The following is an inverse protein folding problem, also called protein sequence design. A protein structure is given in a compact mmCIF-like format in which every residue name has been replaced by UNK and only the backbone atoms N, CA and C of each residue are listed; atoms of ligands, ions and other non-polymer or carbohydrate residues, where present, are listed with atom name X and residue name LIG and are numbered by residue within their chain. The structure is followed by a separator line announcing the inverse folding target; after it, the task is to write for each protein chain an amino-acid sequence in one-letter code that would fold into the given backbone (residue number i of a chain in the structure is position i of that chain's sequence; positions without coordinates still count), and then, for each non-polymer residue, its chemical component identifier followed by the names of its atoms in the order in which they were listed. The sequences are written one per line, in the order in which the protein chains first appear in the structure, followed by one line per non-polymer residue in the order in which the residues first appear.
data_IF_956516884465
#
_entry.id   IF_956516884465
#
_cell.length_a   1.000
_cell.length_b   1.000
_cell.length_c   1.000
_cell.angle_alpha   90.00
_cell.angle_beta   90.00
_cell.angle_gamma   90.00
#
_symmetry.space_group_name_H-M   'P 1'
#
loop_
_entity.id
_entity.type
_entity.pdbx_description
1 polymer ?
#
# COMPACT_ATOMS: atom_id res chain seq x y z
N UNK A 1 31.26 9.77 -28.54
CA UNK A 1 31.54 10.51 -27.09
C UNK A 1 30.96 9.79 -25.62
N UNK A 2 31.50 8.33 -25.09
CA UNK A 2 31.17 7.74 -24.66
C UNK A 2 30.75 8.63 -23.09
N UNK A 3 29.56 8.73 -22.41
CA UNK A 3 29.50 9.03 -21.17
C UNK A 3 29.86 8.06 -20.37
N UNK A 4 30.99 8.32 -19.33
CA UNK A 4 30.96 7.46 -17.84
C UNK A 4 29.74 7.26 -17.29
N UNK A 5 29.57 6.05 -16.12
CA UNK A 5 28.90 6.03 -15.05
C UNK A 5 28.53 7.46 -14.19
N UNK A 6 29.87 7.58 -14.20
CA UNK A 6 30.00 9.06 -13.09
C UNK A 6 29.63 10.17 -13.56
N UNK A 7 29.77 10.51 -14.79
CA UNK A 7 29.11 11.29 -15.97
C UNK A 7 27.77 11.57 -15.77
N UNK A 8 27.22 10.59 -15.84
CA UNK A 8 25.34 10.35 -15.87
C UNK A 8 25.13 10.79 -14.27
N UNK A 9 25.54 10.29 -13.68
CA UNK A 9 25.44 10.25 -11.84
C UNK A 9 25.57 12.29 -11.95
N UNK A 10 26.56 12.50 -12.14
CA UNK A 10 26.22 14.12 -12.18
C UNK A 10 25.84 14.78 -12.75
N UNK A 11 25.34 14.48 -14.10
CA UNK A 11 24.67 15.31 -14.94
C UNK A 11 23.01 14.94 -14.54
N UNK A 12 22.58 13.78 -14.68
CA UNK A 12 21.54 13.65 -13.64
C UNK A 12 20.98 13.87 -12.55
N UNK A 13 21.63 14.66 -11.58
CA UNK A 13 21.59 15.23 -10.05
C UNK A 13 21.56 16.39 -10.48
N UNK A 14 22.13 17.45 -11.61
CA UNK A 14 21.91 18.11 -11.49
C UNK A 14 20.89 18.93 -12.04
N UNK A 15 19.81 18.02 -12.92
CA UNK A 15 18.32 18.30 -13.33
C UNK A 15 17.43 17.89 -12.59
N UNK A 16 17.82 16.95 -11.70
CA UNK A 16 16.61 16.59 -10.79
C UNK A 16 16.98 17.57 -9.52
N UNK A 17 17.85 18.49 -9.30
CA UNK A 17 18.07 19.98 -8.16
C UNK A 17 16.76 20.65 -8.30
N UNK A 18 16.59 21.04 -9.78
CA UNK A 18 15.98 22.25 -9.82
C UNK A 18 14.76 21.75 -10.31
N UNK A 19 13.86 20.12 -9.98
CA UNK A 19 12.42 20.27 -9.98
C UNK A 19 12.00 19.80 -8.76
N UNK A 20 12.95 19.87 -7.55
CA UNK A 20 12.47 19.79 -6.37
C UNK A 20 12.26 20.34 -5.23
N UNK A 21 12.50 21.79 -5.73
CA UNK A 21 12.42 22.67 -4.95
C UNK A 21 11.06 23.74 -4.61
N UNK A 22 9.87 22.89 -5.32
CA UNK A 22 8.62 23.40 -5.64
C UNK A 22 7.80 22.45 -5.08
N UNK A 23 8.22 21.17 -4.63
CA UNK A 23 7.35 20.15 -3.91
C UNK A 23 7.04 19.94 -2.34
N UNK A 24 7.90 20.91 -1.91
CA UNK A 24 7.65 20.59 -0.45
C UNK A 24 6.35 21.74 0.11
N UNK A 25 6.12 22.67 -0.74
CA UNK A 25 5.20 23.82 -0.83
C UNK A 25 3.54 23.49 -0.69
N UNK A 26 3.59 22.37 -1.56
CA UNK A 26 2.45 21.55 -1.97
C UNK A 26 1.90 20.91 -0.73
N UNK A 27 2.33 20.08 -0.15
CA UNK A 27 2.12 19.85 0.82
C UNK A 27 2.09 20.55 2.37
N UNK A 28 2.53 21.60 2.23
CA UNK A 28 2.76 22.39 3.98
C UNK A 28 1.34 23.56 3.29
N UNK A 29 0.76 23.43 2.90
CA UNK A 29 -0.42 24.58 2.83
C UNK A 29 -1.29 23.92 3.90
N UNK A 30 -1.08 25.01 5.53
CA UNK A 30 -2.13 24.52 6.63
C UNK A 30 -3.85 24.84 6.40
N UNK A 31 -4.19 25.61 5.09
CA UNK A 31 -5.33 26.14 4.48
C UNK A 31 -6.14 24.87 3.90
N UNK A 32 -5.52 23.83 3.28
CA UNK A 32 -5.73 22.80 2.46
C UNK A 32 -6.23 21.60 3.62
N UNK A 33 -5.72 21.16 4.99
CA UNK A 33 -6.41 20.72 5.86
C UNK A 33 -7.25 21.19 6.48
N UNK A 34 -7.79 22.22 6.64
CA UNK A 34 -8.94 22.94 7.19
C UNK A 34 -10.11 22.89 6.12
N UNK A 35 -10.77 22.32 4.77
CA UNK A 35 -11.31 22.33 3.69
C UNK A 35 -11.66 21.01 3.74
N UNK A 36 -11.14 20.38 4.37
CA UNK A 36 -11.81 18.50 3.94
C UNK A 36 -12.61 18.29 5.38
N UNK A 37 -13.76 18.86 5.80
CA UNK A 37 -14.13 18.57 6.63
C UNK A 37 -15.05 17.08 6.15
N UNK A 38 -15.13 16.25 5.23
CA UNK A 38 -15.39 15.14 4.70
C UNK A 38 -14.65 14.12 4.27
N UNK A 39 -14.29 12.76 5.13
CA UNK A 39 -13.74 11.74 4.43
C UNK A 39 -13.46 11.37 3.10
N UNK A 40 -12.42 11.22 2.45
CA UNK A 40 -12.41 10.80 1.10
C UNK A 40 -11.58 9.68 0.78
N UNK A 41 -12.41 8.57 -0.03
CA UNK A 41 -11.94 7.26 -0.26
C UNK A 41 -11.51 7.25 -1.82
N UNK A 42 -10.88 6.42 -2.49
CA UNK A 42 -10.24 6.60 -3.43
C UNK A 42 -9.85 4.80 -4.09
N UNK A 43 -10.48 4.59 -4.94
CA UNK A 43 -10.04 2.90 -5.75
C UNK A 43 -9.79 3.35 -7.27
N UNK A 44 -8.48 2.69 -7.31
CA UNK A 44 -8.83 2.77 -8.93
C UNK A 44 -9.34 1.94 -9.99
N UNK A 45 -9.81 0.73 -9.16
CA UNK A 45 -10.62 -0.57 -10.04
C UNK A 45 -12.23 -0.36 -9.68
N UNK A 46 -12.93 -0.76 -10.39
CA UNK A 46 -14.14 -1.00 -10.61
C UNK A 46 -14.73 -1.71 -9.26
N UNK A 47 -13.82 -3.17 -9.03
CA UNK A 47 -14.38 -3.77 -7.94
C UNK A 47 -14.06 -3.41 -6.38
N UNK A 48 -13.15 -1.67 -6.30
CA UNK A 48 -13.26 -1.18 -5.34
C UNK A 48 -14.59 -0.23 -4.67
N UNK A 49 -15.30 -0.32 -5.35
CA UNK A 49 -16.55 0.59 -4.80
C UNK A 49 -16.75 -0.87 -3.61
N UNK A 50 -17.23 -2.02 -3.66
CA UNK A 50 -17.51 -2.74 -2.40
C UNK A 50 -16.50 -2.47 -1.08
N UNK A 51 -15.39 -2.21 -1.45
CA UNK A 51 -13.48 -2.07 -0.67
C UNK A 51 -13.97 -0.15 -0.09
N UNK A 52 -14.79 0.60 -0.79
CA UNK A 52 -14.69 2.02 -0.36
C UNK A 52 -16.00 2.10 0.50
N UNK A 53 -17.17 1.22 0.26
CA UNK A 53 -18.48 1.02 0.73
C UNK A 53 -18.08 1.03 2.44
N UNK A 54 -17.22 -0.17 2.83
CA UNK A 54 -17.13 -0.89 3.52
C UNK A 54 -15.56 -0.11 4.53
N UNK A 55 -15.07 0.30 3.91
CA UNK A 55 -13.66 1.68 4.65
C UNK A 55 -14.84 2.65 4.92
N UNK A 56 -15.51 3.27 4.25
CA UNK A 56 -16.52 4.42 5.12
C UNK A 56 -17.34 3.85 6.18
N UNK A 57 -17.88 2.68 6.03
CA UNK A 57 -18.58 2.07 7.26
C UNK A 57 -17.70 2.08 8.42
N UNK A 58 -16.92 1.81 8.16
CA UNK A 58 -15.58 1.95 9.45
C UNK A 58 -15.14 2.94 9.70
N UNK A 59 -14.72 4.52 8.88
CA UNK A 59 -14.59 5.48 9.38
C UNK A 59 -16.02 6.16 9.69
N UNK A 60 -16.97 6.13 9.71
CA UNK A 60 -18.48 6.26 10.49
C UNK A 60 -18.95 5.68 11.33
N UNK A 61 -18.05 4.78 12.27
CA UNK A 61 -18.06 3.80 13.28
C UNK A 61 -16.88 4.26 14.20
N UNK A 62 -16.11 5.61 13.27
CA UNK A 62 -15.22 6.36 14.44
C UNK A 62 -13.78 5.36 14.55
N UNK A 63 -13.43 4.39 13.09
CA UNK A 63 -12.58 4.10 12.72
C UNK A 63 -11.41 4.87 11.93
N UNK A 64 -10.14 4.12 12.39
CA UNK A 64 -9.26 5.44 11.66
C UNK A 64 -9.16 5.18 10.12
N UNK A 65 -8.16 5.89 9.39
CA UNK A 65 -8.25 5.71 7.51
C UNK A 65 -7.63 4.62 8.00
N UNK A 66 -6.50 4.45 8.53
CA UNK A 66 -5.82 2.67 8.79
C UNK A 66 -6.96 1.52 8.73
N UNK A 67 -7.71 1.39 9.75
CA UNK A 67 -8.71 0.70 9.76
C UNK A 67 -9.56 0.65 8.24
N UNK A 68 -9.44 1.99 8.07
CA UNK A 68 -10.98 2.15 7.19
C UNK A 68 -10.27 0.93 5.84
N UNK A 69 -8.83 1.41 5.57
CA UNK A 69 -8.31 1.00 4.01
C UNK A 69 -8.10 -0.64 4.64
N UNK A 70 -7.71 -1.09 5.54
CA UNK A 70 -7.63 -2.32 5.77
C UNK A 70 -9.10 -2.95 5.59
N UNK A 71 -9.71 -2.92 6.20
CA UNK A 71 -11.09 -3.79 6.25
C UNK A 71 -11.76 -3.34 4.81
N UNK A 72 -11.33 -2.29 4.19
CA UNK A 72 -12.10 -2.22 2.41
C UNK A 72 -11.55 -3.29 2.04
N UNK A 73 -9.87 -3.51 1.97
CA UNK A 73 -9.01 -4.11 1.00
C UNK A 73 -9.47 -5.66 1.14
N UNK A 74 -10.02 -6.03 2.98
CA UNK A 74 -10.05 -6.97 3.08
C UNK A 74 -11.43 -7.61 2.24
N UNK A 75 -12.63 -7.14 1.87
CA UNK A 75 -13.85 -7.41 1.22
C UNK A 75 -13.46 -7.82 0.41
N UNK A 76 -12.19 -7.31 -1.14
CA UNK A 76 -11.97 -7.54 -2.18
C UNK A 76 -10.98 -9.18 -1.90
N UNK A 77 -10.13 -8.78 -1.09
CA UNK A 77 -9.46 -10.66 -0.58
C UNK A 77 -10.04 -11.52 -0.30
N UNK A 78 -11.13 -10.96 0.00
CA UNK A 78 -12.29 -12.44 0.62
C UNK A 78 -12.97 -12.81 -0.71
N UNK A 79 -12.92 -12.04 -2.05
CA UNK A 79 -13.77 -12.16 -2.77
C UNK A 79 -13.16 -12.95 -4.14
N UNK A 80 -14.26 -14.49 -3.86
CA UNK A 80 -13.67 -15.73 -4.73
C UNK A 80 -13.53 -15.34 -6.17
N UNK A 81 -14.72 -14.53 -7.02
CA UNK A 81 -14.50 -14.06 -8.24
C UNK A 81 -13.73 -13.15 -8.48
N UNK A 82 -12.83 -12.33 -7.62
CA UNK A 82 -11.90 -11.17 -8.12
C UNK A 82 -10.64 -12.17 -8.03
N UNK A 83 -10.08 -11.94 -9.18
CA UNK A 83 -8.78 -12.81 -9.89
C UNK A 83 -7.62 -12.18 -9.51
N UNK A 84 -8.02 -10.35 -9.28
CA UNK A 84 -6.73 -9.72 -9.30
C UNK A 84 -5.71 -9.95 -8.02
N UNK A 85 -6.44 -10.22 -6.46
CA UNK A 85 -5.84 -10.09 -5.25
C UNK A 85 -6.78 -11.16 -4.46
N UNK A 86 -6.18 -11.47 -3.30
CA UNK A 86 -6.64 -12.31 -2.35
C UNK A 86 -6.79 -13.90 -2.93
N UNK A 87 -8.15 -14.38 -2.35
CA UNK A 87 -8.26 -16.01 -2.13
C UNK A 87 -8.48 -16.56 -3.73
N UNK A 88 -9.35 -15.20 -4.45
CA UNK A 88 -9.49 -15.27 -5.97
C UNK A 88 -7.98 -15.45 -6.97
N UNK A 89 -6.81 -14.73 -6.39
CA UNK A 89 -6.27 -14.52 -7.10
C UNK A 89 -5.38 -15.44 -8.34
N UNK A 90 -4.75 -15.40 -9.68
CA UNK A 90 -4.50 -16.01 -10.44
C UNK A 90 -2.88 -16.70 -10.42
N UNK A 91 -2.92 -18.40 -10.42
CA UNK A 91 -1.99 -18.90 -9.91
C UNK A 91 -0.20 -19.16 -10.54
N UNK A 92 0.52 -18.85 -10.28
CA UNK A 92 1.67 -18.38 -10.90
C UNK A 92 1.61 -19.82 -12.09
N UNK A 93 2.87 -20.25 -13.14
CA UNK A 93 2.85 -21.20 -13.69
C UNK A 93 3.03 -22.32 -12.75
N UNK A 94 3.39 -22.75 -11.80
CA UNK A 94 3.30 -23.83 -11.17
C UNK A 94 2.11 -24.34 -10.37
N UNK A 95 0.77 -23.14 -10.25
CA UNK A 95 -0.51 -23.47 -10.00
C UNK A 95 -0.27 -22.54 -8.90
N UNK A 96 0.38 -21.99 -7.93
CA UNK A 96 0.73 -21.30 -7.10
C UNK A 96 0.16 -20.00 -6.85
N UNK A 97 -1.05 -19.59 -6.08
CA UNK A 97 -1.17 -18.16 -6.00
C UNK A 97 -0.37 -17.31 -5.01
N UNK A 98 0.32 -16.31 -5.07
CA UNK A 98 1.25 -15.92 -4.69
C UNK A 98 0.56 -14.44 -5.03
N UNK A 99 0.77 -13.78 -3.19
CA UNK A 99 -0.05 -12.59 -2.74
C UNK A 99 0.89 -11.32 -2.34
N UNK A 100 0.96 -10.54 -2.90
CA UNK A 100 1.40 -8.93 -2.60
C UNK A 100 0.75 -8.02 -1.76
N UNK A 101 0.77 -7.41 -0.80
CA UNK A 101 -0.09 -6.27 -0.01
C UNK A 101 0.87 -5.08 0.09
N UNK A 102 0.64 -3.94 0.57
CA UNK A 102 1.29 -2.72 1.10
C UNK A 102 0.34 -2.27 1.64
N UNK A 103 0.78 -0.60 2.74
CA UNK A 103 0.09 -0.52 3.46
C UNK A 103 1.18 0.86 4.27
N UNK A 104 0.37 2.20 3.99
CA UNK A 104 1.04 3.21 4.14
C UNK A 104 -0.03 3.80 5.72
N UNK A 105 0.93 4.64 6.51
CA UNK A 105 0.13 5.34 7.32
C UNK A 105 1.17 6.92 7.15
N UNK A 106 0.14 7.68 6.29
CA UNK A 106 1.33 8.63 5.97
C UNK A 106 1.41 10.00 7.11
N UNK A 107 0.22 10.12 8.65
CA UNK A 107 0.02 11.23 9.39
C UNK A 107 2.07 10.62 10.32
N UNK A 108 1.94 9.24 10.18
CA UNK A 108 3.43 8.93 11.27
C UNK A 108 4.51 8.44 10.19
N UNK A 109 4.06 8.47 8.87
CA UNK A 109 5.38 8.23 7.73
C UNK A 109 5.25 6.88 7.56
N UNK A 110 4.85 5.87 8.01
CA UNK A 110 4.92 4.36 8.63
C UNK A 110 4.81 3.16 7.36
N UNK A 111 5.11 2.33 6.58
CA UNK A 111 4.86 1.34 6.01
C UNK A 111 5.16 0.26 6.03
N UNK A 112 4.28 -0.64 5.36
CA UNK A 112 4.40 -2.03 5.44
C UNK A 112 3.98 -2.60 4.47
N UNK A 113 5.21 -4.29 3.92
CA UNK A 113 4.63 -4.65 2.94
C UNK A 113 5.05 -5.71 3.16
N UNK A 114 4.31 -6.63 2.07
CA UNK A 114 5.05 -8.07 1.93
C UNK A 114 4.63 -8.70 0.83
N UNK A 115 5.47 -9.44 0.35
CA UNK A 115 5.60 -10.11 -1.02
C UNK A 115 5.66 -11.61 -1.35
N UNK A 116 4.93 -12.15 -2.24
CA UNK A 116 4.77 -13.58 -2.08
C UNK A 116 4.15 -14.30 -1.70
N UNK A 117 3.26 -13.95 -0.56
CA UNK A 117 2.70 -14.86 0.57
C UNK A 117 1.76 -15.83 -0.14
N UNK A 118 1.94 -16.90 0.09
CA UNK A 118 1.15 -18.18 0.02
C UNK A 118 -0.19 -18.68 0.82
N UNK A 119 -1.02 -19.14 0.57
CA UNK A 119 -2.10 -19.40 1.38
C UNK A 119 -2.68 -18.66 2.53
N UNK A 120 -2.19 -17.07 3.17
CA UNK A 120 -2.82 -16.11 3.27
C UNK A 120 -4.26 -15.90 2.96
N UNK A 121 -5.24 -15.17 3.50
CA UNK A 121 -6.21 -15.11 3.22
C UNK A 121 -6.41 -13.74 3.07
N UNK A 122 -5.40 -12.61 4.11
CA UNK A 122 -5.58 -11.79 4.22
C UNK A 122 -3.94 -10.86 3.90
N UNK A 123 -3.44 -10.81 2.88
CA UNK A 123 -2.37 -10.27 2.79
C UNK A 123 -1.84 -8.15 3.78
N UNK A 124 -2.60 -8.01 3.04
CA UNK A 124 -2.89 -6.37 3.67
C UNK A 124 -3.15 -6.45 5.47
N UNK A 125 -3.43 -7.03 5.67
CA UNK A 125 -3.42 -7.49 7.17
C UNK A 125 -2.05 -8.29 7.79
N UNK A 126 -1.12 -8.89 7.27
CA UNK A 126 0.20 -9.25 7.33
C UNK A 126 0.62 -8.21 7.24
N UNK A 127 0.35 -7.24 6.24
CA UNK A 127 1.57 -5.77 5.97
C UNK A 127 0.82 -5.04 6.54
N UNK A 128 -0.12 -4.70 7.65
CA UNK A 128 -0.12 -3.59 8.68
C UNK A 128 0.56 -4.35 9.59
N UNK A 129 0.41 -5.54 10.17
CA UNK A 129 1.75 -5.58 11.40
C UNK A 129 2.85 -5.84 11.08
N UNK A 130 3.24 -6.29 9.85
CA UNK A 130 5.31 -5.83 9.45
C UNK A 130 5.11 -3.96 9.93
N UNK A 131 4.24 -3.43 9.44
CA UNK A 131 4.73 -1.78 9.84
C UNK A 131 4.44 -1.44 11.40
N UNK A 132 3.61 -2.59 11.79
CA UNK A 132 3.32 -2.19 13.59
C UNK A 132 4.12 -2.94 14.16
N UNK A 133 4.44 -4.17 14.15
CA UNK A 133 5.45 -4.75 15.09
C UNK A 133 6.70 -5.57 14.58
N UNK A 134 7.28 -4.77 13.75
CA UNK A 134 8.55 -4.82 13.52
C UNK A 134 9.57 -3.61 12.88
N UNK A 135 11.10 -3.65 12.69
CA UNK A 135 11.30 -2.34 11.79
C UNK A 135 11.25 -2.34 10.48
N UNK A 136 10.74 -3.83 10.09
CA UNK A 136 10.99 -3.65 8.59
C UNK A 136 9.59 -2.95 7.90
N UNK A 137 9.96 -2.53 6.89
CA UNK A 137 9.40 -2.20 6.04
C UNK A 137 8.62 -3.15 4.95
N UNK A 138 9.19 -4.05 4.50
CA UNK A 138 9.22 -5.33 3.76
C UNK A 138 9.43 -6.33 3.73
N UNK A 139 8.72 -7.54 4.46
CA UNK A 139 9.08 -8.79 4.20
C UNK A 139 8.79 -9.78 2.53
N UNK A 140 9.18 -10.68 2.60
CA UNK A 140 9.19 -11.68 0.95
C UNK A 140 9.41 -12.95 1.61
N UNK A 141 8.79 -14.04 1.05
CA UNK A 141 8.45 -15.28 0.69
C UNK A 141 8.96 -15.73 1.54
N UNK A 142 9.72 -17.02 2.27
CA UNK A 142 9.55 -17.55 3.32
C UNK A 142 9.52 -16.73 4.49
N UNK A 143 10.30 -15.72 4.87
CA UNK A 143 10.61 -14.86 5.76
C UNK A 143 8.80 -14.06 5.66
N UNK A 144 8.64 -13.68 5.23
CA UNK A 144 7.10 -12.80 5.37
C UNK A 144 6.28 -14.36 5.47
N UNK A 145 6.01 -15.38 5.40
CA UNK A 145 5.17 -16.37 5.19
C UNK A 145 5.58 -16.75 7.05
N UNK A 146 6.49 -17.04 7.69
CA UNK A 146 7.25 -17.21 8.71
C UNK A 146 6.40 -16.48 9.91
N UNK A 147 6.71 -15.05 9.25
CA UNK A 147 5.91 -13.82 10.14
C UNK A 147 4.27 -13.80 9.93
N UNK A 148 3.62 -14.22 9.06
CA UNK A 148 2.44 -14.18 8.69
C UNK A 148 1.60 -15.60 9.76
N UNK A 149 2.40 -16.42 9.98
CA UNK A 149 1.78 -18.39 10.69
C UNK A 149 2.13 -17.88 12.09
N UNK A 150 3.72 -15.94 12.60
CA UNK A 150 3.19 -16.27 14.08
C UNK A 150 2.29 -15.64 14.64
#
# INVERSE_FOLDING_TARGET
MELSRRGFVTKGTAIISGTFYNRHEVFSNPNIRKTMSRPLIISTWPFGEAANKKAMEVINSGGSSLDAVEKGINVTENDKENTSVGIGGLPNSEGIVQLDACIMNGPKHEAGSVMGLEKIRNPISVARKVMEHTRHVQLVGKGAQKFACS
#
